data_IF_421847764043
#
_entry.id   IF_421847764043
#
_cell.length_a   1.000
_cell.length_b   1.000
_cell.length_c   1.000
_cell.angle_alpha   90.00
_cell.angle_beta   90.00
_cell.angle_gamma   90.00
#
_symmetry.space_group_name_H-M   'P 1'
#
loop_
_entity.id
_entity.type
_entity.pdbx_description
1 polymer ?
#
# COMPACT_ATOMS: atom_id res chain seq x y z
N UNK A 1 -15.45 89.02 16.75
CA UNK A 1 -14.55 89.14 18.32
C UNK A 1 -14.43 87.59 18.73
N UNK A 2 -13.10 86.86 18.35
CA UNK A 2 -12.14 86.48 18.84
C UNK A 2 -12.56 86.26 20.27
N UNK A 3 -12.33 84.77 21.05
CA UNK A 3 -11.12 84.56 21.06
C UNK A 3 -11.27 82.69 20.94
N UNK A 4 -10.51 82.44 20.23
CA UNK A 4 -10.12 80.88 20.44
C UNK A 4 -9.23 80.92 21.83
N UNK A 5 -9.80 79.56 23.40
CA UNK A 5 -9.65 79.11 23.80
C UNK A 5 -8.83 77.89 24.05
N UNK A 6 -7.83 77.58 23.69
CA UNK A 6 -7.02 76.28 23.36
C UNK A 6 -6.35 76.49 25.20
N UNK A 7 -6.28 75.12 25.12
CA UNK A 7 -5.75 74.28 26.42
C UNK A 7 -6.19 74.37 28.00
N UNK A 8 -6.73 72.87 28.42
CA UNK A 8 -5.49 72.26 29.64
C UNK A 8 -5.74 70.62 29.62
N UNK A 9 -5.02 70.01 28.29
CA UNK A 9 -4.93 68.78 28.92
C UNK A 9 -3.18 68.75 30.29
N UNK A 10 -3.52 69.38 31.67
CA UNK A 10 -2.59 69.34 32.14
C UNK A 10 -3.34 67.93 32.93
N UNK A 11 -2.37 66.93 33.00
CA UNK A 11 -2.59 65.75 32.82
C UNK A 11 -1.54 64.84 33.69
N UNK A 12 -0.59 65.18 34.20
CA UNK A 12 1.11 64.13 34.46
C UNK A 12 0.38 62.87 35.18
N UNK A 13 -0.25 62.09 34.00
CA UNK A 13 -0.74 60.76 34.46
C UNK A 13 0.44 60.37 34.01
N UNK A 14 1.58 59.81 35.32
CA UNK A 14 2.64 59.12 35.55
C UNK A 14 1.73 58.30 35.94
N UNK A 15 2.02 56.92 34.83
CA UNK A 15 1.57 55.32 34.28
C UNK A 15 2.39 55.24 35.76
N UNK A 16 1.36 54.63 37.29
CA UNK A 16 1.72 53.89 37.85
C UNK A 16 2.42 52.25 37.39
N UNK A 17 3.05 51.71 37.96
CA UNK A 17 3.20 50.20 37.56
C UNK A 17 2.38 49.66 37.37
N UNK A 18 1.35 49.72 38.54
CA UNK A 18 -0.16 48.67 38.24
C UNK A 18 -0.80 49.24 37.38
N UNK A 19 -0.91 50.44 36.57
CA UNK A 19 -1.75 50.87 35.25
C UNK A 19 -1.01 50.22 34.17
N UNK A 20 -0.04 50.32 34.51
CA UNK A 20 0.79 49.32 33.43
C UNK A 20 1.02 47.93 33.36
N UNK A 21 0.80 47.36 34.62
CA UNK A 21 0.66 46.00 34.35
C UNK A 21 -1.49 45.90 34.02
N UNK A 22 -1.79 46.58 34.24
CA UNK A 22 -3.56 46.71 33.51
C UNK A 22 -3.44 46.76 31.98
N UNK A 23 -2.87 47.66 31.60
CA UNK A 23 -2.69 48.00 30.10
C UNK A 23 -1.88 46.38 29.51
N UNK A 24 -0.83 45.40 30.35
CA UNK A 24 -0.43 44.53 29.82
C UNK A 24 -0.97 43.59 29.60
N UNK A 25 -1.95 43.34 30.79
CA UNK A 25 -3.06 42.01 31.16
C UNK A 25 -4.14 42.45 30.09
N UNK A 26 -4.32 43.35 29.60
CA UNK A 26 -5.63 43.75 28.88
C UNK A 26 -5.31 43.56 27.03
N UNK A 27 -4.19 44.11 26.75
CA UNK A 27 -3.48 43.58 25.49
C UNK A 27 -3.28 42.17 25.55
N UNK A 28 -2.78 41.34 26.95
CA UNK A 28 -2.19 39.95 26.78
C UNK A 28 -3.44 39.32 26.45
N UNK A 29 -4.56 39.50 27.33
CA UNK A 29 -6.21 38.93 26.84
C UNK A 29 -6.65 39.31 25.25
N UNK A 30 -6.41 40.50 24.90
CA UNK A 30 -6.75 40.86 23.58
C UNK A 30 -5.96 40.05 22.42
N UNK A 31 -4.38 39.71 22.78
CA UNK A 31 -3.97 39.01 21.79
C UNK A 31 -4.00 37.63 21.93
N UNK A 32 -4.04 36.86 22.92
CA UNK A 32 -4.81 35.62 23.49
C UNK A 32 -6.22 35.28 22.60
N UNK A 33 -7.14 36.36 22.72
CA UNK A 33 -8.54 36.18 22.30
C UNK A 33 -8.52 35.99 20.67
N UNK A 34 -7.73 37.02 20.22
CA UNK A 34 -7.29 36.77 18.48
C UNK A 34 -6.33 35.63 18.36
N UNK A 35 -5.51 35.05 18.99
CA UNK A 35 -4.83 33.72 18.85
C UNK A 35 -5.89 32.73 18.97
N UNK A 36 -6.41 32.79 19.76
CA UNK A 36 -8.08 31.77 20.09
C UNK A 36 -9.12 31.99 18.65
N UNK A 37 -9.68 32.88 18.62
CA UNK A 37 -10.14 33.18 17.22
C UNK A 37 -9.54 32.94 15.45
N UNK A 38 -8.17 32.60 16.12
CA UNK A 38 -7.28 32.21 14.74
C UNK A 38 -7.36 30.98 14.52
N UNK A 39 -7.77 29.88 15.96
CA UNK A 39 -7.85 27.97 15.72
C UNK A 39 -9.41 27.93 15.11
N UNK A 40 -10.06 28.84 14.93
CA UNK A 40 -11.92 28.55 14.24
C UNK A 40 -12.07 28.38 13.01
N UNK A 41 -11.02 28.70 12.40
CA UNK A 41 -11.16 28.76 10.80
C UNK A 41 -11.04 27.27 10.29
N UNK A 42 -10.81 26.14 10.93
CA UNK A 42 -10.46 25.09 10.60
C UNK A 42 -11.64 24.14 10.31
N UNK A 43 -12.72 24.34 10.79
CA UNK A 43 -13.52 23.26 10.40
C UNK A 43 -14.58 23.51 9.26
N UNK A 44 -14.19 24.73 8.32
CA UNK A 44 -15.15 25.28 6.92
C UNK A 44 -14.19 23.87 5.33
N UNK A 45 -12.87 24.07 5.93
CA UNK A 45 -11.95 23.65 4.79
C UNK A 45 -11.66 21.86 4.56
N UNK A 46 -12.09 21.41 6.06
CA UNK A 46 -12.03 19.91 6.43
C UNK A 46 -13.06 18.93 5.33
N UNK A 47 -14.37 19.65 5.35
CA UNK A 47 -15.39 18.93 4.27
C UNK A 47 -15.29 18.47 2.98
N UNK A 48 -14.67 19.68 2.30
CA UNK A 48 -14.48 19.66 0.49
C UNK A 48 -13.41 18.76 0.71
N UNK A 49 -12.43 18.70 1.98
CA UNK A 49 -11.16 17.68 1.78
C UNK A 49 -11.38 16.55 2.33
N UNK A 50 -12.46 15.89 2.67
CA UNK A 50 -12.64 14.35 3.81
C UNK A 50 -13.84 14.08 2.30
N UNK A 51 -14.72 14.98 1.38
CA UNK A 51 -15.50 14.65 0.38
C UNK A 51 -14.15 14.01 -0.53
N UNK A 52 -13.23 15.07 -1.13
CA UNK A 52 -11.73 14.55 -2.17
C UNK A 52 -11.66 13.39 -1.26
N UNK A 53 -11.19 12.99 -0.26
CA UNK A 53 -10.15 12.12 0.00
C UNK A 53 -11.15 10.82 -0.29
N UNK A 54 -12.40 10.69 -0.64
CA UNK A 54 -13.51 9.59 -0.84
C UNK A 54 -13.74 9.39 -2.17
N UNK A 55 -13.18 9.98 -2.94
CA UNK A 55 -13.32 9.89 -4.39
C UNK A 55 -11.81 9.51 -5.26
N UNK A 56 -11.06 9.69 -3.78
CA UNK A 56 -10.36 9.23 -4.38
C UNK A 56 -10.25 7.68 -5.16
N UNK A 57 -8.91 7.46 -6.57
CA UNK A 57 -9.17 6.20 -7.34
C UNK A 57 -9.09 5.35 -5.96
N UNK A 58 -10.20 4.43 -5.93
CA UNK A 58 -9.63 3.08 -4.81
C UNK A 58 -9.48 2.06 -5.91
N UNK A 59 -8.58 2.17 -7.19
CA UNK A 59 -8.42 1.05 -7.92
C UNK A 59 -7.50 1.32 -8.72
N UNK A 60 -6.09 1.99 -8.96
CA UNK A 60 -5.20 1.68 -9.82
C UNK A 60 -5.34 0.06 -10.40
N UNK A 61 -5.91 -0.26 -11.15
CA UNK A 61 -5.30 -2.02 -11.83
C UNK A 61 -4.42 -1.85 -12.39
N UNK A 62 -3.39 -2.68 -11.76
CA UNK A 62 -2.21 -2.58 -12.59
C UNK A 62 -2.37 -3.67 -13.33
N UNK A 63 -1.95 -3.35 -14.26
CA UNK A 63 -2.03 -4.43 -15.65
C UNK A 63 -0.41 -4.12 -15.50
N UNK A 64 0.08 -5.78 -15.02
CA UNK A 64 1.28 -6.12 -14.97
C UNK A 64 2.33 -6.02 -16.54
N UNK A 65 3.35 -5.45 -16.80
CA UNK A 65 3.98 -5.52 -18.09
C UNK A 65 4.05 -7.06 -18.48
N UNK A 66 3.14 -7.04 -19.68
CA UNK A 66 3.62 -8.38 -20.34
C UNK A 66 5.08 -8.63 -20.81
N UNK A 67 5.71 -7.35 -20.90
CA UNK A 67 7.43 -7.13 -21.52
C UNK A 67 8.08 -7.42 -20.08
N UNK A 68 8.13 -7.85 -19.21
CA UNK A 68 8.86 -8.40 -18.11
C UNK A 68 8.94 -9.75 -18.28
N UNK A 69 10.06 -10.49 -19.04
CA UNK A 69 10.86 -12.01 -18.86
C UNK A 69 10.05 -12.18 -18.03
N UNK A 70 9.29 -13.57 -18.13
CA UNK A 70 8.81 -14.38 -16.87
C UNK A 70 10.00 -14.87 -16.49
N UNK A 71 10.11 -14.88 -14.80
CA UNK A 71 10.95 -15.55 -14.23
C UNK A 71 11.04 -16.64 -14.28
N UNK A 72 12.29 -17.55 -14.00
CA UNK A 72 12.19 -19.36 -14.14
C UNK A 72 11.49 -19.70 -12.77
N UNK A 73 11.22 -21.02 -12.86
CA UNK A 73 10.29 -21.57 -11.73
C UNK A 73 10.80 -21.96 -10.24
N UNK A 74 12.47 -22.12 -10.43
CA UNK A 74 13.45 -21.89 -9.35
C UNK A 74 12.70 -21.03 -8.50
N UNK A 75 13.13 -19.65 -9.28
CA UNK A 75 13.40 -18.54 -8.48
C UNK A 75 11.81 -18.12 -7.81
N UNK A 76 10.58 -18.68 -8.58
CA UNK A 76 9.56 -18.01 -7.96
C UNK A 76 8.97 -19.10 -6.67
N UNK A 77 9.50 -20.36 -6.92
CA UNK A 77 9.84 -21.45 -5.66
C UNK A 77 10.68 -20.87 -4.41
N UNK A 78 11.93 -20.20 -4.55
CA UNK A 78 12.45 -19.47 -3.80
C UNK A 78 12.18 -18.45 -2.76
N UNK A 79 10.83 -17.70 -3.82
CA UNK A 79 10.59 -16.08 -3.47
C UNK A 79 8.99 -16.54 -2.43
N UNK A 80 8.44 -17.60 -3.08
CA UNK A 80 6.74 -17.23 -2.15
C UNK A 80 6.37 -19.12 -1.74
N UNK A 81 6.97 -19.93 -2.89
CA UNK A 81 6.63 -21.48 -2.34
C UNK A 81 7.52 -21.98 -1.56
N UNK A 82 8.69 -21.60 -1.44
CA UNK A 82 9.48 -22.52 -0.30
C UNK A 82 8.69 -21.77 1.18
N UNK A 83 8.74 -20.82 1.66
CA UNK A 83 7.96 -21.09 3.07
C UNK A 83 7.02 -22.02 3.29
N UNK A 84 6.24 -22.66 2.69
CA UNK A 84 5.65 -24.07 3.24
C UNK A 84 5.99 -25.04 2.80
N UNK A 85 6.41 -25.54 1.14
CA UNK A 85 7.24 -26.56 0.69
C UNK A 85 8.41 -26.84 1.01
N UNK A 86 9.61 -26.04 1.77
CA UNK A 86 10.51 -26.48 2.18
C UNK A 86 10.31 -27.40 3.19
N UNK A 87 9.84 -27.17 4.25
CA UNK A 87 9.41 -27.72 5.88
C UNK A 87 8.18 -28.84 5.59
N UNK A 88 7.29 -28.50 4.83
CA UNK A 88 6.08 -28.87 4.74
C UNK A 88 5.29 -28.52 5.62
N UNK A 89 5.11 -27.21 6.08
CA UNK A 89 4.27 -26.39 6.78
C UNK A 89 3.27 -27.01 6.43
N UNK A 90 2.05 -26.96 7.59
CA UNK A 90 0.64 -27.05 7.30
C UNK A 90 0.16 -27.89 6.35
N UNK A 91 0.91 -29.63 6.58
CA UNK A 91 0.53 -30.75 5.52
C UNK A 91 0.95 -30.20 4.38
N UNK A 92 1.44 -29.39 3.27
CA UNK A 92 2.35 -29.07 2.73
C UNK A 92 3.14 -30.22 1.86
N UNK A 93 2.98 -30.39 0.60
CA UNK A 93 3.69 -31.72 0.33
C UNK A 93 5.52 -30.96 0.16
N UNK A 94 5.82 -31.92 0.76
CA UNK A 94 7.59 -30.98 1.15
C UNK A 94 8.43 -31.31 -0.49
N UNK A 95 9.10 -30.41 -0.38
CA UNK A 95 9.94 -30.04 -1.86
C UNK A 95 10.93 -31.67 -1.68
N UNK A 96 10.94 -32.25 -3.03
CA UNK A 96 12.06 -33.46 -3.06
C UNK A 96 11.16 -34.82 -2.85
N UNK A 97 10.41 -34.28 -2.08
CA UNK A 97 9.53 -35.86 -1.26
C UNK A 97 8.98 -36.74 -2.53
N UNK A 98 9.45 -37.61 -2.75
CA UNK A 98 8.58 -38.52 -3.69
C UNK A 98 7.60 -39.16 -3.21
N UNK A 99 7.57 -39.59 -2.25
CA UNK A 99 6.44 -39.85 -1.52
C UNK A 99 4.99 -39.11 -1.52
N UNK A 100 5.48 -38.09 -0.95
CA UNK A 100 4.17 -37.01 -0.97
C UNK A 100 4.12 -36.64 -2.40
N UNK A 101 5.01 -36.35 -3.09
CA UNK A 101 4.37 -36.04 -4.73
C UNK A 101 4.34 -36.96 -5.29
N UNK A 102 4.25 -38.79 -5.50
CA UNK A 102 3.91 -40.06 -6.50
C UNK A 102 2.51 -39.65 -6.59
N UNK A 103 1.62 -39.78 -5.37
CA UNK A 103 0.00 -39.57 -5.93
C UNK A 103 -0.36 -38.07 -6.35
N UNK A 104 0.55 -37.39 -6.89
CA UNK A 104 0.46 -35.76 -7.30
C UNK A 104 0.77 -35.77 -8.61
N UNK A 105 2.03 -36.51 -8.82
CA UNK A 105 2.27 -36.83 -10.11
C UNK A 105 1.81 -37.12 -11.21
N UNK A 106 0.86 -38.26 -10.58
CA UNK A 106 0.12 -38.96 -11.29
C UNK A 106 -1.34 -38.17 -12.01
N UNK A 107 -1.13 -36.92 -11.32
CA UNK A 107 -2.51 -35.64 -12.33
C UNK A 107 -1.85 -35.53 -13.45
N UNK A 108 -2.53 -34.86 -14.04
CA UNK A 108 -2.23 -33.95 -15.33
C UNK A 108 -1.12 -32.79 -15.02
N UNK A 109 -0.52 -32.29 -15.70
CA UNK A 109 0.64 -30.88 -15.02
C UNK A 109 -0.53 -29.63 -14.83
N UNK A 110 -1.52 -29.81 -16.05
CA UNK A 110 -2.66 -28.91 -16.14
C UNK A 110 -3.66 -28.69 -14.59
N UNK A 111 -4.03 -30.11 -13.80
CA UNK A 111 -4.87 -29.54 -12.69
C UNK A 111 -3.75 -29.51 -11.50
N UNK A 112 -2.07 -29.78 -11.62
CA UNK A 112 -1.28 -29.61 -10.41
C UNK A 112 -1.64 -28.20 -10.77
N UNK A 113 -1.24 -27.26 -11.51
CA UNK A 113 -1.05 -25.58 -11.82
C UNK A 113 -2.37 -25.15 -11.17
N UNK A 114 -3.83 -25.92 -11.84
CA UNK A 114 -5.35 -25.15 -11.51
C UNK A 114 -4.96 -24.92 -9.92
N UNK A 115 -4.80 -26.18 -8.74
CA UNK A 115 -4.91 -26.79 -7.80
C UNK A 115 -3.83 -25.22 -7.04
N UNK A 116 -2.97 -25.34 -7.52
CA UNK A 116 -1.87 -23.77 -7.00
C UNK A 116 -3.17 -22.82 -7.26
N UNK A 117 -3.01 -22.02 -8.61
CA UNK A 117 -3.56 -21.00 -9.09
C UNK A 117 -4.63 -20.60 -7.98
N UNK A 118 -5.47 -21.67 -7.83
CA UNK A 118 -6.85 -21.30 -7.35
C UNK A 118 -6.98 -21.79 -5.57
N UNK A 119 -5.62 -22.46 -5.22
CA UNK A 119 -5.69 -23.08 -4.02
C UNK A 119 -5.97 -24.27 -3.67
N UNK A 120 -5.66 -24.79 -2.69
CA UNK A 120 -6.14 -25.93 -2.28
C UNK A 120 -5.55 -26.66 -0.56
N UNK A 121 -7.16 -26.59 0.29
CA UNK A 121 -6.58 -26.85 1.28
C UNK A 121 -5.91 -25.62 2.47
N UNK A 122 -4.78 -26.11 2.69
CA UNK A 122 -4.06 -24.80 3.62
C UNK A 122 -3.08 -23.70 2.79
N UNK A 123 -3.38 -24.31 1.39
CA UNK A 123 -2.38 -23.38 0.00
C UNK A 123 -3.65 -22.36 -0.38
N UNK A 124 -2.93 -20.91 -0.04
CA UNK A 124 -3.85 -19.86 -0.70
C UNK A 124 -3.51 -20.08 -2.04
N UNK A 125 -5.02 -19.15 -2.34
CA UNK A 125 -4.64 -19.16 -4.35
C UNK A 125 -3.33 -17.96 -4.52
N UNK A 126 -2.77 -18.28 -5.58
CA UNK A 126 -1.43 -17.95 -6.48
C UNK A 126 -1.67 -16.87 -7.72
N UNK A 127 -3.20 -17.16 -7.61
CA UNK A 127 -3.43 -16.28 -9.06
C UNK A 127 -3.52 -15.22 -8.89
N UNK A 128 -3.74 -13.62 -9.62
CA UNK A 128 -3.76 -12.63 -9.23
C UNK A 128 -2.82 -12.13 -8.70
N UNK A 129 -1.25 -12.69 -7.82
CA UNK A 129 -0.38 -12.79 -6.75
C UNK A 129 0.70 -11.74 -7.23
N UNK A 130 1.73 -11.76 -6.87
CA UNK A 130 2.90 -11.46 -7.56
C UNK A 130 3.13 -11.81 -8.75
N UNK A 131 3.16 -13.28 -8.68
CA UNK A 131 3.57 -13.88 -9.63
C UNK A 131 2.73 -14.02 -10.96
N UNK A 132 2.77 -14.73 -12.10
CA UNK A 132 2.31 -14.21 -13.12
C UNK A 132 1.85 -16.06 -13.19
N UNK A 133 0.15 -16.43 -13.60
CA UNK A 133 -0.01 -17.91 -13.66
C UNK A 133 1.58 -18.43 -14.72
N UNK A 134 1.86 -18.00 -15.58
CA UNK A 134 3.23 -18.86 -16.14
C UNK A 134 4.28 -18.94 -15.12
N UNK A 135 4.51 -18.00 -14.26
CA UNK A 135 5.82 -18.42 -13.42
C UNK A 135 4.89 -19.50 -12.31
N UNK A 136 4.22 -19.11 -11.98
CA UNK A 136 3.33 -20.26 -10.89
C UNK A 136 3.42 -21.21 -11.69
N UNK A 137 3.19 -21.93 -13.02
CA UNK A 137 3.17 -22.65 -13.87
C UNK A 137 4.40 -23.56 -13.80
N UNK A 138 5.58 -22.93 -14.02
CA UNK A 138 6.99 -22.75 -13.83
C UNK A 138 7.87 -23.71 -12.40
N UNK A 139 7.09 -22.66 -11.41
CA UNK A 139 7.03 -23.11 -10.00
C UNK A 139 7.00 -24.61 -9.99
N UNK A 140 5.51 -25.00 -10.33
CA UNK A 140 4.97 -26.39 -10.37
C UNK A 140 5.65 -27.46 -11.18
N UNK A 141 6.41 -27.06 -12.38
CA UNK A 141 7.19 -28.14 -12.63
C UNK A 141 8.17 -28.30 -12.38
N UNK A 142 8.97 -27.02 -11.86
CA UNK A 142 10.22 -27.30 -11.43
C UNK A 142 10.26 -28.15 -10.02
N UNK A 143 9.26 -27.93 -8.92
CA UNK A 143 9.13 -28.85 -7.59
C UNK A 143 8.76 -30.08 -7.90
N UNK A 144 7.62 -30.61 -8.80
CA UNK A 144 7.49 -31.64 -9.28
C UNK A 144 8.27 -32.55 -10.00
N UNK A 145 9.45 -32.00 -10.57
CA UNK A 145 10.63 -32.33 -11.52
C UNK A 145 11.62 -32.85 -10.61
N UNK A 146 11.63 -32.35 -9.13
CA UNK A 146 12.95 -32.45 -8.24
C UNK A 146 12.07 -33.89 -7.32
N UNK A 147 10.78 -34.14 -7.20
CA UNK A 147 10.20 -35.04 -6.68
C UNK A 147 9.99 -36.45 -7.82
N UNK A 148 10.71 -36.19 -8.98
CA UNK A 148 11.15 -37.26 -10.45
C UNK A 148 9.34 -36.99 -11.44
N UNK A 149 9.11 -36.43 -11.50
CA UNK A 149 8.05 -35.65 -12.62
C UNK A 149 8.66 -34.97 -13.80
N UNK A 150 8.06 -35.48 -15.09
CA UNK A 150 8.61 -35.56 -15.94
C UNK A 150 7.95 -34.21 -16.74
N UNK A 151 7.40 -33.32 -15.97
CA UNK A 151 6.37 -32.22 -16.96
C UNK A 151 7.74 -30.78 -17.68
N UNK A 152 7.05 -30.82 -18.78
CA UNK A 152 7.47 -29.76 -19.33
C UNK A 152 7.41 -28.50 -18.69
N UNK A 153 8.58 -27.63 -18.72
CA UNK A 153 8.32 -26.53 -18.12
C UNK A 153 7.60 -25.71 -18.84
N UNK A 154 6.32 -24.45 -19.03
CA UNK A 154 6.24 -24.05 -19.89
C UNK A 154 6.93 -23.09 -20.65
N UNK A 155 7.62 -22.91 -21.38
CA UNK A 155 8.26 -21.88 -22.13
C UNK A 155 7.23 -21.00 -22.22
N UNK A 156 7.93 -19.76 -22.34
CA UNK A 156 7.25 -18.25 -22.69
C UNK A 156 6.82 -18.27 -23.53
N UNK A 157 5.12 -17.51 -23.78
CA UNK A 157 4.75 -17.16 -25.08
C UNK A 157 5.75 -16.65 -26.27
N UNK A 158 6.06 -16.89 -27.22
CA UNK A 158 6.58 -16.22 -28.01
C UNK A 158 5.73 -14.53 -28.03
N UNK A 159 6.59 -13.53 -27.92
CA UNK A 159 5.78 -12.89 -28.46
C UNK A 159 5.04 -12.69 -29.58
N UNK A 160 3.88 -12.42 -29.52
CA UNK A 160 3.17 -12.64 -31.08
C UNK A 160 3.79 -11.46 -31.73
N UNK A 161 3.93 -11.88 -33.03
CA UNK A 161 5.14 -10.72 -33.60
C UNK A 161 4.04 -9.74 -33.87
N UNK A 162 4.01 -8.92 -34.08
CA UNK A 162 3.65 -7.41 -35.10
C UNK A 162 2.97 -7.75 -35.98
N UNK A 163 1.61 -7.99 -35.83
CA UNK A 163 0.71 -7.76 -36.82
C UNK A 163 0.47 -6.05 -37.17
N UNK A 164 1.17 -5.44 -37.76
CA UNK A 164 1.43 -4.39 -38.81
C UNK A 164 0.14 -4.59 -38.94
N UNK A 165 -0.73 -3.24 -39.35
CA UNK A 165 -2.17 -3.12 -39.67
C UNK A 165 -2.14 -1.33 -39.98
#
# INVERSE_FOLDING_TARGET
>A
MSTNSHDSHSGNSKISKSDLWLIIACAAIIIFAYFDLSKTTVTYSNAERDVAERIQKVGAVQFRDAAKAARPGEDVYKAQCSACHASGAAGAPKFGDVAAWAPRIKNTFESLVNSALKGKGAMSAQAGGEFSDLEIARAVAYMASQAGGKFKEPEAPAPAAEEKK
#
